data_IF_608396531014
#
_entry.id   IF_608396531014
#
_cell.length_a   1.000
_cell.length_b   1.000
_cell.length_c   1.000
_cell.angle_alpha   90.00
_cell.angle_beta   90.00
_cell.angle_gamma   90.00
#
_symmetry.space_group_name_H-M   'P 1'
#
loop_
_entity.id
_entity.type
_entity.pdbx_description
1 polymer ?
#
# COMPACT_ATOMS: atom_id res chain seq x y z
N UNK A 1 21.29 44.69 -48.58
CA UNK A 1 22.28 44.07 -47.91
C UNK A 1 22.50 44.57 -46.16
N UNK A 2 22.21 43.64 -45.28
CA UNK A 2 22.37 43.90 -43.91
C UNK A 2 24.06 43.42 -43.54
N UNK A 3 24.14 44.56 -42.91
CA UNK A 3 26.28 44.27 -42.49
C UNK A 3 26.56 43.22 -41.59
N UNK A 4 27.08 42.40 -42.22
CA UNK A 4 27.63 41.12 -41.27
C UNK A 4 27.85 40.94 -39.79
N UNK A 5 27.96 41.99 -39.30
CA UNK A 5 27.84 42.53 -38.02
C UNK A 5 26.32 42.32 -37.33
N UNK A 6 25.33 42.99 -38.33
CA UNK A 6 23.87 42.57 -37.89
C UNK A 6 23.54 41.76 -37.57
N UNK A 7 23.57 40.68 -38.68
CA UNK A 7 23.27 38.85 -38.68
C UNK A 7 24.34 38.41 -37.88
N UNK A 8 25.08 38.64 -37.07
CA UNK A 8 25.80 38.27 -36.14
C UNK A 8 25.24 38.64 -34.84
N UNK A 9 24.91 39.60 -34.25
CA UNK A 9 23.93 40.41 -33.28
C UNK A 9 22.41 39.72 -33.71
N UNK A 10 21.75 39.38 -34.22
CA UNK A 10 20.54 39.09 -34.49
C UNK A 10 20.96 37.39 -33.84
N UNK A 11 21.68 36.76 -34.62
CA UNK A 11 22.15 35.70 -34.00
C UNK A 11 22.46 35.47 -32.43
N UNK A 12 23.12 36.63 -32.27
CA UNK A 12 23.14 35.90 -30.44
C UNK A 12 21.88 36.47 -29.74
N UNK A 13 21.20 37.55 -30.27
CA UNK A 13 19.74 38.03 -29.69
C UNK A 13 18.96 36.64 -29.54
N UNK A 14 18.46 35.81 -30.83
CA UNK A 14 17.90 34.62 -30.90
C UNK A 14 18.19 33.65 -30.26
N UNK A 15 20.02 33.61 -30.16
CA UNK A 15 20.67 32.57 -29.09
C UNK A 15 20.08 32.84 -27.44
N UNK A 16 20.25 33.86 -27.04
CA UNK A 16 19.51 34.33 -25.45
C UNK A 16 18.28 34.22 -25.53
N UNK A 17 17.35 34.48 -26.97
CA UNK A 17 16.18 34.43 -26.36
C UNK A 17 15.95 33.08 -26.57
N UNK A 18 16.78 32.15 -26.79
CA UNK A 18 16.05 30.44 -26.92
C UNK A 18 16.84 29.82 -25.50
N UNK A 19 18.06 30.73 -24.67
CA UNK A 19 18.40 30.42 -23.57
C UNK A 19 17.61 30.54 -22.65
N UNK A 20 16.77 31.84 -22.65
CA UNK A 20 15.86 32.56 -21.64
C UNK A 20 14.45 31.61 -21.74
N UNK A 21 13.80 30.95 -23.00
CA UNK A 21 12.81 30.01 -23.10
C UNK A 21 12.88 28.57 -22.23
N UNK A 22 14.45 28.50 -21.81
CA UNK A 22 14.93 26.85 -21.45
C UNK A 22 14.43 27.44 -19.46
N UNK A 23 14.90 28.59 -19.44
CA UNK A 23 14.25 28.56 -17.61
C UNK A 23 13.39 28.66 -17.40
N UNK A 24 12.66 28.24 -17.82
CA UNK A 24 10.81 28.80 -16.92
C UNK A 24 10.17 27.06 -16.66
N UNK A 25 11.02 26.20 -15.82
CA UNK A 25 10.58 25.35 -14.80
C UNK A 25 11.13 25.68 -13.32
N UNK A 26 10.14 26.73 -13.13
CA UNK A 26 10.38 26.51 -11.75
C UNK A 26 9.35 25.95 -11.26
N UNK A 27 10.07 24.15 -11.07
CA UNK A 27 9.29 23.57 -9.88
C UNK A 27 9.56 24.14 -8.76
N UNK A 28 8.26 24.23 -7.88
CA UNK A 28 8.46 25.13 -6.66
C UNK A 28 8.98 24.13 -5.81
N UNK A 29 9.87 24.65 -5.06
CA UNK A 29 9.83 23.80 -4.00
C UNK A 29 9.03 23.13 -3.22
N UNK A 30 8.80 21.88 -3.19
CA UNK A 30 8.02 20.69 -2.54
C UNK A 30 8.67 21.06 -0.90
N UNK A 31 7.30 21.20 0.33
CA UNK A 31 7.32 21.18 1.52
C UNK A 31 7.19 19.43 1.86
N UNK A 32 8.25 19.16 2.77
CA UNK A 32 7.26 18.15 3.45
C UNK A 32 6.24 18.45 4.37
N UNK A 33 5.39 17.33 4.04
CA UNK A 33 4.00 17.33 5.40
C UNK A 33 4.18 16.55 6.17
N UNK A 34 4.76 14.98 6.20
CA UNK A 34 5.34 14.23 7.16
C UNK A 34 6.41 12.97 6.43
N UNK A 35 6.99 12.85 7.39
CA UNK A 35 8.59 11.85 7.40
C UNK A 35 7.68 10.55 7.37
N UNK A 36 6.73 10.24 7.65
CA UNK A 36 6.39 8.82 8.14
C UNK A 36 4.69 8.64 8.73
N UNK A 37 3.66 8.26 7.36
CA UNK A 37 2.35 8.49 8.08
C UNK A 37 1.92 6.68 7.73
N UNK A 38 1.19 5.91 9.01
CA UNK A 38 0.22 4.73 8.19
C UNK A 38 -1.03 5.03 8.37
N UNK A 39 -1.36 4.37 7.07
CA UNK A 39 -3.12 4.38 7.28
C UNK A 39 -3.39 3.13 6.34
N UNK A 40 -5.17 2.82 6.62
CA UNK A 40 -5.21 1.97 5.85
C UNK A 40 -6.65 1.82 4.63
N UNK A 41 -6.39 1.84 3.86
CA UNK A 41 -7.40 1.88 2.64
C UNK A 41 -8.17 0.93 1.96
N UNK A 42 -9.17 0.87 2.19
CA UNK A 42 -10.18 -0.05 1.16
C UNK A 42 -10.21 -0.19 -0.29
N UNK A 43 -10.51 -1.98 -0.40
CA UNK A 43 -10.35 -1.86 -1.31
C UNK A 43 -11.64 -2.50 -2.00
N UNK A 44 -12.65 -2.38 -1.05
CA UNK A 44 -13.84 -3.07 -1.36
C UNK A 44 -14.93 -1.64 -0.71
N UNK A 45 -15.98 -1.28 -1.28
CA UNK A 45 -16.85 0.16 -0.90
C UNK A 45 -17.44 -0.62 0.60
N UNK A 46 -17.24 -0.10 1.67
CA UNK A 46 -17.84 -0.26 2.81
C UNK A 46 -19.79 -0.19 2.97
N UNK A 47 -20.37 0.84 1.61
CA UNK A 47 -21.70 0.89 1.34
C UNK A 47 -21.78 0.49 -0.51
N UNK A 48 -22.46 -0.48 -0.01
CA UNK A 48 -23.22 -0.48 -1.68
C UNK A 48 -23.82 0.65 -2.46
N UNK A 49 -24.21 1.60 -1.53
CA UNK A 49 -24.96 2.64 -2.07
C UNK A 49 -24.12 4.18 -2.75
N UNK A 50 -22.96 3.55 -2.33
CA UNK A 50 -21.16 4.47 -2.94
C UNK A 50 -21.27 4.48 -4.08
N UNK A 51 -20.68 5.36 -5.13
CA UNK A 51 -20.39 5.30 -6.22
C UNK A 51 -19.01 4.47 -6.32
N UNK A 52 -18.96 3.49 -7.90
CA UNK A 52 -18.17 2.57 -7.54
C UNK A 52 -16.29 2.36 -7.54
N UNK A 53 -16.80 3.89 -7.58
CA UNK A 53 -15.40 4.24 -7.40
C UNK A 53 -14.74 4.72 -5.93
N UNK A 54 -15.20 4.95 -5.46
CA UNK A 54 -15.79 5.65 -3.52
C UNK A 54 -14.92 4.40 -3.27
N UNK A 55 -13.86 4.46 -2.38
CA UNK A 55 -13.19 3.05 -1.36
C UNK A 55 -13.42 2.29 -2.20
N UNK A 56 -12.88 1.47 -3.24
CA UNK A 56 -13.61 0.82 -3.96
C UNK A 56 -12.64 0.68 -5.57
N UNK A 57 -12.00 -0.70 -5.39
CA UNK A 57 -11.25 -1.21 -6.40
C UNK A 57 -12.11 -2.20 -7.19
N UNK A 58 -12.64 -2.17 -7.71
CA UNK A 58 -13.18 -2.64 -9.45
C UNK A 58 -12.57 -4.28 -9.13
N UNK A 59 -13.36 -5.26 -9.20
CA UNK A 59 -13.52 -6.91 -9.07
C UNK A 59 -12.24 -7.31 -9.54
N UNK A 60 -12.25 -7.17 -10.82
CA UNK A 60 -11.14 -7.66 -11.81
C UNK A 60 -9.26 -6.98 -11.62
N UNK A 61 -9.62 -5.45 -10.70
CA UNK A 61 -8.21 -4.84 -11.08
C UNK A 61 -7.67 -5.33 -9.27
N UNK A 62 -8.52 -5.52 -8.66
CA UNK A 62 -8.15 -5.85 -6.67
C UNK A 62 -7.82 -7.25 -6.79
N UNK A 63 -8.53 -8.68 -7.69
CA UNK A 63 -8.17 -9.09 -7.31
C UNK A 63 -6.66 -9.66 -7.97
N UNK A 64 -6.51 -9.05 -9.23
CA UNK A 64 -5.12 -8.44 -9.56
C UNK A 64 -4.26 -7.98 -8.59
N UNK A 65 -4.67 -7.36 -8.06
CA UNK A 65 -3.72 -6.38 -7.32
C UNK A 65 -3.42 -7.18 -5.85
N UNK A 66 -3.88 -7.93 -5.30
CA UNK A 66 -3.95 -8.72 -4.23
C UNK A 66 -3.49 -10.05 -4.72
N UNK A 67 -3.52 -10.47 -5.93
CA UNK A 67 -2.50 -12.04 -6.08
C UNK A 67 -0.99 -11.19 -6.80
N UNK A 68 -0.69 -10.28 -7.34
CA UNK A 68 0.80 -10.17 -7.36
C UNK A 68 1.22 -9.54 -5.98
N UNK A 69 0.62 -9.47 -4.86
CA UNK A 69 1.36 -9.00 -3.87
C UNK A 69 1.17 -10.16 -2.62
N UNK A 70 0.57 -11.54 -2.90
CA UNK A 70 0.32 -12.47 -2.24
C UNK A 70 1.15 -13.43 -2.83
N UNK A 71 1.02 -13.69 -4.41
CA UNK A 71 1.95 -14.61 -4.92
C UNK A 71 3.82 -14.17 -5.00
N UNK A 72 3.85 -12.73 -4.79
CA UNK A 72 5.71 -12.45 -4.63
C UNK A 72 6.07 -12.46 -3.17
N UNK A 73 5.02 -12.26 -2.39
CA UNK A 73 5.43 -13.11 -0.92
C UNK A 73 5.66 -14.39 -1.03
N UNK A 74 4.39 -15.15 -1.15
CA UNK A 74 4.63 -16.63 -1.31
C UNK A 74 5.52 -17.70 -1.90
N UNK A 75 6.07 -17.00 -3.29
CA UNK A 75 6.95 -17.57 -3.91
C UNK A 75 8.33 -17.33 -3.81
N UNK A 76 8.64 -15.70 -3.06
CA UNK A 76 9.61 -15.24 -2.17
C UNK A 76 10.29 -14.39 -3.37
N UNK A 77 9.50 -13.78 -4.60
CA UNK A 77 9.83 -12.88 -5.59
C UNK A 77 10.28 -11.48 -4.65
N UNK A 78 9.65 -10.97 -3.98
CA UNK A 78 9.88 -9.70 -2.69
C UNK A 78 9.93 -10.66 -1.47
N UNK A 79 10.92 -9.77 -0.43
CA UNK A 79 11.23 -10.40 0.99
C UNK A 79 9.98 -9.68 1.75
N UNK A 80 9.41 -10.14 2.39
CA UNK A 80 8.34 -9.76 3.18
C UNK A 80 8.74 -9.93 4.43
N UNK A 81 8.37 -9.09 5.58
CA UNK A 81 8.64 -8.58 6.91
C UNK A 81 6.97 -8.86 7.42
N UNK A 82 7.30 -9.27 8.80
CA UNK A 82 6.53 -9.18 9.77
C UNK A 82 6.07 -7.90 10.19
N UNK A 83 4.97 -7.75 11.31
CA UNK A 83 4.45 -6.53 12.02
C UNK A 83 5.50 -5.51 12.82
N UNK A 84 6.89 -6.27 12.70
CA UNK A 84 7.99 -6.29 13.78
C UNK A 84 9.13 -5.70 12.48
N UNK A 85 8.68 -5.31 11.40
CA UNK A 85 9.93 -5.24 10.23
C UNK A 85 10.87 -6.42 10.61
N UNK A 86 10.15 -7.86 11.22
CA UNK A 86 11.63 -8.93 10.95
C UNK A 86 11.15 -9.40 9.60
N UNK A 87 12.32 -9.93 9.11
CA UNK A 87 11.94 -11.00 7.94
C UNK A 87 11.63 -12.22 8.05
N UNK A 88 10.64 -12.56 7.33
CA UNK A 88 9.55 -13.84 7.24
C UNK A 88 9.87 -14.68 5.85
N UNK A 89 9.69 -15.63 6.24
CA UNK A 89 10.10 -16.79 4.60
C UNK A 89 8.63 -16.72 4.12
N UNK A 90 8.77 -17.76 3.03
CA UNK A 90 7.21 -18.23 2.37
C UNK A 90 6.38 -18.97 3.11
N UNK A 91 6.98 -20.10 4.02
CA UNK A 91 6.81 -20.72 4.88
C UNK A 91 5.91 -20.46 6.12
N UNK A 92 6.02 -18.78 6.74
CA UNK A 92 5.73 -18.51 7.91
C UNK A 92 4.47 -17.44 7.12
N UNK A 93 4.74 -16.90 6.41
CA UNK A 93 3.59 -16.28 5.22
C UNK A 93 2.79 -17.89 5.35
N UNK A 94 2.42 -18.92 4.64
CA UNK A 94 1.65 -20.15 4.72
C UNK A 94 1.18 -20.10 6.03
N UNK A 95 1.81 -20.05 6.71
CA UNK A 95 1.16 -20.33 8.25
C UNK A 95 0.42 -19.14 9.18
N UNK A 96 0.56 -17.76 8.79
CA UNK A 96 -0.04 -16.42 9.19
C UNK A 96 -1.22 -16.69 8.14
N UNK A 97 -1.53 -17.47 7.23
CA UNK A 97 -2.65 -17.76 6.34
C UNK A 97 -3.71 -18.23 7.06
N UNK A 98 -3.11 -19.35 7.75
CA UNK A 98 -3.97 -20.91 7.70
C UNK A 98 -3.94 -20.35 9.87
N UNK A 99 -4.92 -20.16 10.68
CA UNK A 99 -5.14 -19.96 12.00
C UNK A 99 -6.27 -21.20 12.31
N UNK A 100 -5.65 -21.38 13.43
CA UNK A 100 -6.11 -22.61 13.91
C UNK A 100 -6.08 -22.41 15.12
N UNK A 101 -8.01 -22.20 15.64
CA UNK A 101 -8.20 -21.34 17.15
C UNK A 101 -9.01 -22.99 17.93
N UNK A 102 -8.57 -23.15 19.02
CA UNK A 102 -9.55 -23.87 19.69
C UNK A 102 -11.12 -23.11 20.49
N UNK A 103 -11.98 -24.20 20.05
CA UNK A 103 -13.31 -23.51 20.19
C UNK A 103 -14.12 -24.21 21.25
N UNK A 104 -14.83 -23.58 22.38
CA UNK A 104 -16.01 -24.38 23.29
C UNK A 104 -17.43 -24.22 22.67
N UNK A 105 -17.59 -25.51 22.08
CA UNK A 105 -19.20 -25.54 21.70
C UNK A 105 -19.97 -26.19 22.42
N UNK A 106 -21.62 -25.78 22.34
CA UNK A 106 -21.97 -26.51 23.28
C UNK A 106 -23.11 -27.64 22.54
N UNK A 107 -23.20 -28.77 22.80
CA UNK A 107 -24.13 -29.32 22.33
C UNK A 107 -25.94 -28.63 22.35
N UNK A 108 -26.55 -29.26 20.85
CA UNK A 108 -27.46 -29.07 20.34
C UNK A 108 -28.50 -29.51 21.53
N UNK A 109 -27.93 -31.12 22.27
CA UNK A 109 -28.88 -32.32 22.67
C UNK A 109 -28.55 -32.36 23.88
N UNK A 110 -29.69 -32.18 25.04
CA UNK A 110 -28.97 -32.96 26.39
C UNK A 110 -28.57 -33.82 26.68
N UNK A 111 -27.24 -33.95 27.34
CA UNK A 111 -27.45 -32.71 28.37
C UNK A 111 -26.55 -31.54 28.19
N UNK A 112 -26.46 -31.16 27.13
CA UNK A 112 -26.01 -29.90 26.40
C UNK A 112 -24.55 -29.54 27.19
N UNK A 113 -23.86 -30.71 27.13
CA UNK A 113 -22.08 -30.69 27.70
C UNK A 113 -21.44 -29.85 26.72
N UNK A 114 -20.51 -29.11 27.22
CA UNK A 114 -19.26 -28.35 26.44
C UNK A 114 -18.43 -29.36 26.23
N UNK A 115 -18.01 -29.10 25.16
CA UNK A 115 -16.54 -30.19 24.21
C UNK A 115 -16.42 -28.41 23.21
N UNK A 116 -14.67 -29.04 23.23
CA UNK A 116 -13.79 -28.34 22.37
C UNK A 116 -13.68 -28.94 20.71
N UNK A 117 -13.57 -28.00 20.29
CA UNK A 117 -13.37 -28.12 18.82
C UNK A 117 -12.29 -27.22 18.06
N UNK A 118 -11.16 -27.93 17.14
CA UNK A 118 -9.82 -27.25 16.43
C UNK A 118 -11.18 -26.67 15.72
N UNK A 119 -11.01 -25.31 15.05
CA UNK A 119 -11.48 -24.37 13.87
C UNK A 119 -10.06 -23.92 13.03
N UNK A 120 -10.27 -24.48 12.33
CA UNK A 120 -9.17 -23.83 11.33
C UNK A 120 -9.83 -22.93 10.10
N UNK A 121 -9.20 -21.91 10.57
CA UNK A 121 -9.38 -20.61 9.51
C UNK A 121 -8.88 -20.29 8.58
N UNK A 122 -8.63 -20.64 7.13
CA UNK A 122 -7.94 -20.00 6.09
C UNK A 122 -7.96 -18.89 5.55
N UNK A 123 -7.46 -17.37 5.93
CA UNK A 123 -7.42 -16.56 5.02
C UNK A 123 -7.34 -16.85 3.26
N UNK A 124 -8.50 -16.53 2.88
CA UNK A 124 -8.92 -16.44 1.63
C UNK A 124 -7.96 -15.09 0.60
N UNK A 125 -8.24 -15.23 -0.51
CA UNK A 125 -8.36 -14.11 -1.42
C UNK A 125 -9.26 -13.04 -1.22
N UNK A 126 -10.41 -13.53 -0.97
CA UNK A 126 -11.77 -12.54 -0.67
C UNK A 126 -11.62 -12.18 0.58
N UNK A 127 -10.95 -12.85 1.59
CA UNK A 127 -10.84 -11.87 2.55
C UNK A 127 -9.88 -10.74 3.16
N UNK A 128 -9.06 -10.67 2.14
CA UNK A 128 -7.57 -9.17 1.47
C UNK A 128 -8.74 -8.19 1.44
N UNK A 129 -9.50 -6.94 2.33
CA UNK A 129 -10.39 -5.86 2.06
C UNK A 129 -9.75 -4.83 1.91
N UNK A 130 -8.45 -4.48 2.76
CA UNK A 130 -8.02 -3.25 2.82
C UNK A 130 -6.45 -3.29 2.39
N UNK A 131 -5.69 -2.52 1.86
CA UNK A 131 -4.07 -1.83 1.66
C UNK A 131 -3.44 -1.35 2.85
N UNK A 132 -2.57 -1.35 3.59
CA UNK A 132 -2.33 -0.47 4.48
C UNK A 132 -0.67 -0.19 4.14
N UNK A 133 -0.82 0.98 4.03
CA UNK A 133 0.57 2.24 3.15
C UNK A 133 1.09 3.01 4.72
N UNK A 134 2.45 2.55 4.74
CA UNK A 134 3.25 3.36 5.12
C UNK A 134 3.65 4.26 3.89
N UNK A 135 4.33 6.13 4.21
CA UNK A 135 4.30 6.85 3.37
C UNK A 135 5.13 8.17 4.07
N UNK A 136 5.79 9.31 3.25
CA UNK A 136 5.98 9.85 3.26
C UNK A 136 5.50 10.84 2.32
N UNK A 137 5.18 12.31 2.68
CA UNK A 137 3.81 13.21 1.95
C UNK A 137 4.87 14.71 1.75
N UNK A 138 4.72 15.02 0.50
CA UNK A 138 5.33 16.59 0.07
C UNK A 138 4.19 17.22 -0.92
N UNK A 139 4.44 18.26 -0.36
CA UNK A 139 3.17 18.85 -1.38
C UNK A 139 3.67 20.46 -1.82
N UNK A 140 3.53 20.78 -3.10
CA UNK A 140 3.88 22.24 -3.83
C UNK A 140 3.03 23.11 -3.05
N UNK A 141 3.04 24.20 -2.27
CA UNK A 141 2.64 24.84 -1.68
C UNK A 141 1.58 26.25 -2.34
N UNK A 142 2.31 26.41 -3.52
CA UNK A 142 1.51 27.41 -4.75
C UNK A 142 0.81 26.71 -5.93
N UNK A 143 0.74 24.45 -6.00
CA UNK A 143 -0.51 24.23 -6.87
C UNK A 143 -1.03 23.67 -5.49
N UNK A 144 -1.17 23.21 -4.30
CA UNK A 144 -1.55 22.07 -3.57
C UNK A 144 -1.65 20.56 -4.13
N UNK A 145 -0.98 20.43 -5.04
CA UNK A 145 -0.19 18.87 -5.54
C UNK A 145 0.42 18.24 -4.41
N UNK A 146 0.09 17.17 -4.05
CA UNK A 146 0.75 16.54 -3.04
C UNK A 146 1.66 15.09 -4.31
N UNK A 147 2.58 14.83 -3.36
CA UNK A 147 3.33 13.54 -3.49
C UNK A 147 3.55 12.74 -2.48
N UNK A 148 3.67 11.15 -3.14
CA UNK A 148 3.56 10.33 -1.65
C UNK A 148 4.81 9.55 -2.11
N UNK A 149 5.54 9.11 -1.50
CA UNK A 149 6.47 8.06 -1.61
C UNK A 149 6.23 7.08 -0.55
N UNK A 150 5.74 6.04 -0.99
CA UNK A 150 5.41 4.35 -0.13
C UNK A 150 6.64 3.88 0.19
N UNK A 151 6.48 3.73 1.01
CA UNK A 151 7.78 2.93 2.21
C UNK A 151 7.39 1.06 2.10
N UNK A 152 6.86 0.98 2.25
CA UNK A 152 5.96 0.18 2.29
C UNK A 152 4.03 -0.45 2.31
N UNK A 153 3.87 -1.44 1.77
CA UNK A 153 2.37 -1.73 1.87
C UNK A 153 1.98 -3.28 2.77
N UNK A 154 1.10 -3.30 3.24
CA UNK A 154 0.78 -4.68 3.83
C UNK A 154 -0.60 -4.60 3.14
N UNK A 155 -1.19 -5.95 2.93
CA UNK A 155 -2.36 -6.74 3.10
C UNK A 155 -3.13 -6.72 4.12
N UNK A 156 -4.16 -6.06 4.13
CA UNK A 156 -5.21 -6.81 5.09
C UNK A 156 -6.39 -7.30 5.26
N UNK A 157 -6.49 -8.59 5.83
CA UNK A 157 -7.89 -9.66 5.85
C UNK A 157 -8.46 -9.08 7.24
N UNK A 158 -9.91 -9.00 6.69
CA UNK A 158 -10.94 -9.22 7.21
C UNK A 158 -10.90 -10.10 8.10
N UNK A 159 -11.00 -10.34 9.46
CA UNK A 159 -11.41 -11.50 10.48
C UNK A 159 -12.71 -11.53 11.55
N UNK A 160 -13.55 -12.76 11.23
CA UNK A 160 -14.58 -12.51 12.33
C UNK A 160 -14.42 -13.45 13.41
N UNK A 161 -13.47 -13.54 14.68
CA UNK A 161 -13.50 -14.22 15.90
C UNK A 161 -14.43 -14.64 16.27
N UNK A 162 -14.38 -15.82 17.32
CA UNK A 162 -15.61 -17.01 17.94
C UNK A 162 -16.52 -15.93 18.33
N UNK A 163 -16.78 -14.76 18.79
CA UNK A 163 -17.77 -13.79 18.84
C UNK A 163 -18.62 -13.19 18.28
N UNK A 164 -17.96 -13.69 16.81
CA UNK A 164 -18.45 -12.77 15.92
C UNK A 164 -17.74 -11.35 15.81
N UNK A 165 -17.35 -11.11 16.10
CA UNK A 165 -16.73 -9.59 16.27
C UNK A 165 -15.27 -9.26 14.97
N UNK A 166 -15.51 -8.14 14.25
CA UNK A 166 -15.00 -8.00 13.50
C UNK A 166 -13.59 -7.58 13.42
N UNK A 167 -12.59 -8.47 13.20
CA UNK A 167 -10.84 -7.96 13.65
C UNK A 167 -10.51 -7.61 11.70
N UNK A 168 -9.61 -6.51 11.46
CA UNK A 168 -8.83 -6.49 10.89
C UNK A 168 -7.26 -6.58 11.28
N UNK A 169 -6.72 -7.87 10.29
CA UNK A 169 -5.37 -8.48 10.56
C UNK A 169 -4.67 -7.99 9.25
N UNK A 170 -3.67 -7.42 9.75
CA UNK A 170 -1.88 -6.72 8.51
C UNK A 170 -1.80 -8.49 8.31
N UNK A 171 -1.31 -8.58 7.44
CA UNK A 171 -0.72 -9.93 7.10
C UNK A 171 0.93 -9.46 7.08
N UNK A 172 1.50 -9.24 6.42
CA UNK A 172 2.66 -9.00 5.87
C UNK A 172 3.41 -7.84 5.46
N UNK A 173 4.42 -6.79 5.44
CA UNK A 173 5.06 -5.90 4.89
C UNK A 173 5.41 -6.49 3.66
N UNK A 174 5.45 -5.47 2.52
CA UNK A 174 6.34 -5.72 1.68
C UNK A 174 6.59 -4.04 1.36
N UNK A 175 8.09 -4.09 1.62
CA UNK A 175 8.97 -2.85 1.42
C UNK A 175 9.57 -2.92 -0.22
N UNK A 176 9.02 -1.51 -0.50
CA UNK A 176 9.35 -1.19 -1.86
C UNK A 176 10.57 0.38 -1.74
N UNK A 177 11.09 0.50 -0.62
CA UNK A 177 12.55 0.88 -0.23
C UNK A 177 13.30 0.51 0.65
N UNK A 178 14.32 -0.23 -0.24
CA UNK A 178 15.14 -0.61 0.74
C UNK A 178 16.03 -0.37 1.53
N UNK A 179 16.57 0.97 1.33
CA UNK A 179 16.90 2.05 2.65
C UNK A 179 16.14 2.16 3.80
N UNK A 180 14.85 3.13 3.64
CA UNK A 180 13.86 2.23 4.65
C UNK A 180 13.74 1.14 5.30
N UNK A 181 14.05 0.33 5.22
CA UNK A 181 13.42 -0.91 6.20
C UNK A 181 15.12 -0.92 7.02
N UNK A 182 16.09 -0.58 6.27
CA UNK A 182 17.58 -0.67 7.17
C UNK A 182 17.36 0.22 8.06
N UNK A 183 16.99 1.02 8.33
CA UNK A 183 16.14 2.94 8.78
C UNK A 183 15.69 2.17 10.22
N UNK A 184 14.67 1.34 9.75
CA UNK A 184 13.73 0.59 11.10
C UNK A 184 14.28 -0.12 11.98
N UNK A 185 15.88 -0.97 11.70
CA UNK A 185 16.21 -1.87 12.34
C UNK A 185 16.93 -1.28 13.08
N UNK A 186 17.18 0.02 13.19
CA UNK A 186 18.12 0.85 14.44
C UNK A 186 17.45 1.37 15.56
#
# INVERSE_FOLDING_TARGET
MPKINDMKILTLFLFVLLIALFSSCKQGSRQLVTEKIQYDVSLMSPDPTYDWWIQNLVGPQREKLVDMMMQSALEGGVQAYDYFNEPITPFDIKQMLSDTTLVTFRRIEPPYELFDSLVIHTIEREDIQRIRFMEEWTINPTTMQMEKKIYGIAPIARRIDAQGIERWQPLFWLYTDKDFINQLKN
#
